data_IF_620277489521
#
_entry.id   IF_620277489521
#
_cell.length_a   1.000
_cell.length_b   1.000
_cell.length_c   1.000
_cell.angle_alpha   90.00
_cell.angle_beta   90.00
_cell.angle_gamma   90.00
#
_symmetry.space_group_name_H-M   'P 1'
#
loop_
_entity.id
_entity.type
_entity.pdbx_description
1 polymer ?
#
# COMPACT_ATOMS: atom_id res chain seq x y z
N UNK A 1 -54.17 -34.85 -14.68
CA UNK A 1 -52.81 -34.65 -13.54
C UNK A 1 -51.42 -34.34 -14.17
N UNK A 2 -51.37 -34.43 -15.67
CA UNK A 2 -50.23 -33.82 -16.38
C UNK A 2 -49.47 -32.04 -16.96
N UNK A 3 -51.12 -31.61 -16.82
CA UNK A 3 -50.84 -30.04 -17.10
C UNK A 3 -50.22 -29.01 -16.20
N UNK A 4 -50.46 -29.61 -14.93
CA UNK A 4 -49.73 -28.76 -13.78
C UNK A 4 -47.58 -29.03 -13.60
N UNK A 5 -47.37 -30.24 -13.65
CA UNK A 5 -46.10 -30.68 -13.76
C UNK A 5 -45.47 -30.14 -14.93
N UNK A 6 -46.16 -29.32 -16.24
CA UNK A 6 -45.82 -28.87 -17.02
C UNK A 6 -45.18 -27.46 -16.85
N UNK A 7 -46.20 -27.20 -16.62
CA UNK A 7 -45.60 -25.39 -16.56
C UNK A 7 -45.12 -25.26 -15.25
N UNK A 8 -45.09 -26.34 -14.26
CA UNK A 8 -43.92 -26.09 -13.42
C UNK A 8 -42.47 -26.24 -13.87
N UNK A 9 -42.45 -26.98 -14.45
CA UNK A 9 -40.65 -27.10 -15.31
C UNK A 9 -40.88 -26.02 -16.11
N UNK A 10 -41.90 -25.29 -17.13
CA UNK A 10 -41.54 -24.33 -17.89
C UNK A 10 -41.22 -22.86 -17.28
N UNK A 11 -41.39 -23.49 -15.56
CA UNK A 11 -41.28 -21.81 -15.14
C UNK A 11 -39.80 -22.10 -13.85
N UNK A 12 -39.26 -23.40 -13.86
CA UNK A 12 -38.08 -23.32 -13.67
C UNK A 12 -36.83 -22.86 -14.76
N UNK A 13 -37.34 -23.47 -15.89
CA UNK A 13 -36.20 -23.06 -17.43
C UNK A 13 -36.21 -22.21 -17.46
N UNK A 14 -37.41 -21.31 -17.49
CA UNK A 14 -37.63 -19.92 -17.63
C UNK A 14 -36.67 -18.90 -16.98
N UNK A 15 -36.40 -19.77 -15.62
CA UNK A 15 -36.08 -18.88 -14.53
C UNK A 15 -34.33 -19.30 -14.65
N UNK A 16 -33.76 -20.30 -14.95
CA UNK A 16 -32.56 -20.38 -15.07
C UNK A 16 -31.28 -20.28 -16.28
N UNK A 17 -32.34 -19.35 -17.13
CA UNK A 17 -31.60 -18.97 -18.32
C UNK A 17 -31.16 -16.96 -17.89
N UNK A 18 -32.10 -16.50 -17.09
CA UNK A 18 -31.49 -15.15 -16.52
C UNK A 18 -30.76 -15.49 -15.13
N UNK A 19 -31.04 -16.82 -14.21
CA UNK A 19 -29.96 -16.78 -13.47
C UNK A 19 -28.58 -17.36 -13.95
N UNK A 20 -27.75 -18.03 -14.50
CA UNK A 20 -27.06 -18.05 -15.03
C UNK A 20 -25.57 -16.90 -15.13
N UNK A 21 -26.80 -15.95 -16.03
CA UNK A 21 -26.45 -14.46 -16.62
C UNK A 21 -25.53 -13.77 -14.95
N UNK A 22 -26.75 -13.55 -13.82
CA UNK A 22 -26.32 -12.95 -12.93
C UNK A 22 -25.39 -13.33 -12.14
N UNK A 23 -25.22 -14.87 -11.90
CA UNK A 23 -24.37 -15.38 -11.29
C UNK A 23 -22.53 -14.86 -12.37
N UNK A 24 -23.00 -15.11 -13.33
CA UNK A 24 -21.30 -14.87 -13.85
C UNK A 24 -20.99 -13.49 -14.21
N UNK A 25 -21.90 -12.62 -14.21
CA UNK A 25 -21.84 -11.21 -13.72
C UNK A 25 -21.47 -10.76 -12.29
N UNK A 26 -21.60 -11.67 -11.33
CA UNK A 26 -21.72 -11.46 -9.85
C UNK A 26 -19.95 -12.38 -9.63
N UNK A 27 -19.74 -13.01 -10.39
CA UNK A 27 -18.53 -14.32 -10.08
C UNK A 27 -17.37 -13.13 -10.85
N UNK A 28 -17.60 -12.77 -12.06
CA UNK A 28 -16.65 -11.09 -12.71
C UNK A 28 -16.82 -9.97 -12.14
N UNK A 29 -17.74 -9.81 -11.60
CA UNK A 29 -17.20 -8.36 -10.25
C UNK A 29 -16.51 -8.88 -9.50
N UNK A 30 -17.17 -9.88 -8.10
CA UNK A 30 -15.82 -10.51 -7.14
C UNK A 30 -14.68 -10.48 -7.81
N UNK A 31 -14.00 -11.11 -9.19
CA UNK A 31 -12.57 -11.21 -9.42
C UNK A 31 -12.30 -9.97 -10.22
N UNK A 32 -12.73 -8.91 -10.27
CA UNK A 32 -12.28 -7.83 -10.64
C UNK A 32 -12.20 -7.16 -9.40
N UNK A 33 -13.14 -7.38 -8.68
CA UNK A 33 -12.37 -6.37 -7.13
C UNK A 33 -11.73 -7.37 -6.93
N UNK A 34 -11.45 -8.74 -6.76
CA UNK A 34 -10.39 -9.04 -5.66
C UNK A 34 -8.48 -8.59 -6.95
N UNK A 35 -8.65 -8.68 -7.97
CA UNK A 35 -7.33 -8.12 -8.83
C UNK A 35 -7.05 -6.85 -8.35
N UNK A 36 -8.12 -6.02 -8.36
CA UNK A 36 -7.89 -4.36 -8.06
C UNK A 36 -7.45 -4.16 -7.03
N UNK A 37 -7.81 -5.22 -6.03
CA UNK A 37 -7.70 -5.33 -4.24
C UNK A 37 -5.81 -5.60 -4.33
N UNK A 38 -5.66 -6.45 -4.86
CA UNK A 38 -4.34 -7.17 -4.86
C UNK A 38 -3.45 -5.92 -5.48
N UNK A 39 -3.74 -5.32 -6.50
CA UNK A 39 -2.87 -4.72 -7.41
C UNK A 39 -2.62 -3.21 -6.86
N UNK A 40 -3.57 -2.81 -5.81
CA UNK A 40 -3.73 -1.83 -4.80
C UNK A 40 -2.70 -2.03 -3.71
N UNK A 41 -3.02 -3.42 -3.26
CA UNK A 41 -1.81 -3.37 -2.48
C UNK A 41 -0.24 -3.87 -2.09
N UNK A 42 -0.56 -3.87 -4.01
CA UNK A 42 1.56 -3.89 -4.77
C UNK A 42 1.78 -2.69 -4.52
N UNK A 43 0.85 -1.95 -5.20
CA UNK A 43 1.29 0.05 -5.10
C UNK A 43 1.51 0.01 -4.10
N UNK A 44 0.79 0.04 -2.67
CA UNK A 44 0.81 0.36 -1.55
C UNK A 44 2.09 -0.59 -0.88
N UNK A 45 2.71 -1.68 -0.91
CA UNK A 45 3.78 -1.67 -0.68
C UNK A 45 4.83 -1.27 -1.65
N UNK A 46 5.09 -1.17 -3.12
CA UNK A 46 5.88 -0.33 -3.70
C UNK A 46 6.17 1.46 -2.91
N UNK A 47 5.07 1.75 -2.76
CA UNK A 47 4.98 2.97 -2.17
C UNK A 47 6.12 3.03 -0.97
N UNK A 48 5.08 2.22 0.34
CA UNK A 48 6.19 2.24 1.48
C UNK A 48 7.35 1.60 1.25
N UNK A 49 7.99 1.13 0.27
CA UNK A 49 9.76 0.49 0.26
C UNK A 49 10.19 1.76 -0.19
N UNK A 50 9.93 2.46 -1.39
CA UNK A 50 10.52 4.09 -1.33
C UNK A 50 10.57 4.92 -0.79
N UNK A 51 9.34 4.85 -0.07
CA UNK A 51 9.52 5.80 1.59
C UNK A 51 10.41 5.23 2.45
N UNK A 52 10.61 3.82 2.49
CA UNK A 52 11.62 3.48 2.81
C UNK A 52 13.14 3.54 3.19
N UNK A 53 13.34 3.52 1.83
CA UNK A 53 14.78 4.32 1.04
C UNK A 53 15.12 5.59 1.27
N UNK A 54 14.01 6.32 1.13
CA UNK A 54 14.50 7.29 1.00
C UNK A 54 14.64 8.18 2.97
N UNK A 55 13.72 7.81 3.93
CA UNK A 55 14.43 7.30 4.90
C UNK A 55 15.63 6.94 5.43
N UNK A 56 16.38 6.06 4.74
CA UNK A 56 17.27 5.45 5.32
C UNK A 56 18.60 6.39 4.61
N UNK A 57 18.12 6.88 3.42
CA UNK A 57 19.24 7.92 2.60
C UNK A 57 19.51 8.98 3.55
N UNK A 58 18.43 9.49 3.99
CA UNK A 58 18.51 10.80 4.77
C UNK A 58 19.09 10.19 5.99
N UNK A 59 18.47 9.20 6.83
CA UNK A 59 19.05 8.96 7.83
C UNK A 59 20.79 8.25 7.92
N UNK A 60 21.47 8.13 6.87
CA UNK A 60 22.58 7.63 6.37
C UNK A 60 23.41 9.36 6.41
N UNK A 61 23.02 10.10 5.39
CA UNK A 61 23.44 11.34 5.40
C UNK A 61 23.48 12.58 6.69
N UNK A 62 22.37 12.09 7.17
CA UNK A 62 22.55 13.14 8.94
C UNK A 62 23.16 12.37 9.61
N UNK A 63 23.65 11.11 9.97
CA UNK A 63 24.23 10.47 10.66
C UNK A 63 25.41 10.68 10.21
N UNK A 64 25.90 11.55 9.07
CA UNK A 64 27.56 11.43 8.67
C UNK A 64 27.61 12.99 8.79
N UNK A 65 26.70 13.90 8.93
CA UNK A 65 26.83 15.66 9.30
C UNK A 65 26.33 15.95 7.77
N UNK A 66 25.92 15.14 6.85
CA UNK A 66 25.93 15.92 4.81
C UNK A 66 24.68 17.00 5.28
N UNK A 67 24.72 17.79 5.65
CA UNK A 67 23.44 18.90 5.85
C UNK A 67 22.82 19.26 4.16
N UNK A 68 23.99 19.14 3.01
CA UNK A 68 23.45 19.48 1.75
C UNK A 68 23.08 18.42 1.29
N UNK A 69 23.36 17.41 1.26
CA UNK A 69 22.37 16.11 0.91
C UNK A 69 21.08 15.91 1.34
N UNK A 70 21.47 16.41 2.96
CA UNK A 70 19.99 15.76 3.70
C UNK A 70 18.68 16.38 3.14
N UNK A 71 19.40 18.07 2.91
CA UNK A 71 17.88 19.17 2.13
C UNK A 71 17.89 18.81 1.08
N UNK A 72 18.57 18.64 0.46
CA UNK A 72 18.30 18.10 -1.42
C UNK A 72 17.15 16.99 -1.37
N UNK A 73 17.51 15.40 -0.31
CA UNK A 73 16.89 14.44 -0.10
C UNK A 73 15.50 14.89 0.79
N UNK A 74 15.35 15.65 1.27
CA UNK A 74 13.98 16.23 2.09
C UNK A 74 13.18 17.19 0.97
N UNK A 75 13.99 17.42 -0.26
CA UNK A 75 12.97 18.24 -1.45
C UNK A 75 12.61 17.55 -2.08
N UNK A 76 13.46 16.56 -2.21
CA UNK A 76 12.78 15.60 -2.84
C UNK A 76 12.05 14.18 -2.56
N UNK A 77 11.68 14.05 -1.07
CA UNK A 77 11.13 13.37 -0.54
C UNK A 77 9.42 13.37 -0.79
N UNK A 78 8.55 12.61 -1.10
CA UNK A 78 7.29 12.50 -1.13
C UNK A 78 6.66 12.29 0.08
N UNK A 79 6.98 12.91 1.28
CA UNK A 79 6.24 13.27 2.85
C UNK A 79 6.58 14.14 3.24
N UNK A 80 5.99 14.49 4.73
CA UNK A 80 6.53 14.95 5.58
C UNK A 80 7.75 13.82 6.34
N UNK A 81 8.49 15.02 6.31
CA UNK A 81 9.97 14.08 7.26
C UNK A 81 9.98 14.81 8.27
N UNK A 82 10.46 13.76 9.59
CA UNK A 82 10.90 14.22 10.77
C UNK A 82 12.31 13.33 11.03
N UNK A 83 13.02 13.86 11.48
CA UNK A 83 14.60 13.33 11.59
C UNK A 83 14.51 13.82 13.97
N UNK A 84 14.59 12.70 14.05
CA UNK A 84 15.42 12.41 15.92
C UNK A 84 16.56 11.68 15.61
N UNK A 85 17.41 12.28 16.81
CA UNK A 85 18.66 11.75 17.21
C UNK A 85 18.11 11.29 18.35
N UNK A 86 18.81 10.35 18.61
CA UNK A 86 18.66 9.75 20.06
C UNK A 86 20.14 8.75 20.12
N UNK A 87 21.15 8.74 21.42
CA UNK A 87 21.98 7.87 21.79
C UNK A 87 22.87 7.39 20.36
N UNK A 88 23.56 8.65 20.06
CA UNK A 88 24.45 7.87 18.78
C UNK A 88 23.71 7.18 17.25
N UNK A 89 22.05 7.23 17.49
CA UNK A 89 21.54 6.73 16.27
C UNK A 89 20.78 8.27 15.76
N UNK A 90 20.62 7.71 14.36
CA UNK A 90 19.54 9.04 13.64
C UNK A 90 18.60 7.81 13.18
N UNK A 91 17.40 8.71 13.81
CA UNK A 91 15.96 7.74 13.44
C UNK A 91 15.30 9.07 12.35
N UNK A 92 14.71 8.70 11.75
CA UNK A 92 13.87 9.09 10.21
C UNK A 92 13.07 8.32 10.16
N UNK A 93 11.63 9.06 10.25
CA UNK A 93 10.52 9.26 9.97
C UNK A 93 9.76 9.85 8.78
N UNK A 94 9.55 9.27 7.68
CA UNK A 94 8.71 9.73 6.75
C UNK A 94 7.26 9.50 6.74
N UNK A 95 6.07 10.42 6.78
CA UNK A 95 4.86 10.65 6.48
C UNK A 95 4.13 10.85 5.53
N UNK A 96 3.42 10.18 4.77
CA UNK A 96 2.67 10.48 3.45
C UNK A 96 0.91 9.68 3.55
N UNK A 97 0.32 10.92 2.67
CA UNK A 97 -1.10 10.45 2.46
C UNK A 97 -1.17 9.68 1.44
N UNK A 98 -1.79 8.44 1.48
CA UNK A 98 -2.49 7.56 -0.22
C UNK A 98 -3.97 6.99 0.42
N UNK A 99 -4.70 8.03 -0.35
CA UNK A 99 -5.85 8.30 -0.58
C UNK A 99 -6.81 8.36 1.05
N UNK A 100 -7.23 7.19 1.50
CA UNK A 100 -8.22 7.33 2.81
C UNK A 100 -6.29 7.00 3.92
N UNK A 101 -5.74 6.95 3.70
CA UNK A 101 -5.31 5.89 4.44
C UNK A 101 -3.56 6.94 4.76
N UNK A 102 -2.80 6.45 6.15
CA UNK A 102 -1.64 7.27 5.97
C UNK A 102 -0.30 6.22 6.05
N UNK A 103 0.63 6.06 5.00
CA UNK A 103 1.84 5.05 5.23
C UNK A 103 3.09 6.20 5.94
N UNK A 104 3.72 5.11 7.17
CA UNK A 104 5.09 5.85 7.61
C UNK A 104 5.45 4.70 7.87
N UNK A 105 6.91 5.35 7.66
CA UNK A 105 8.12 4.91 7.14
C UNK A 105 9.08 5.00 7.95
N UNK A 106 10.08 4.29 8.38
CA UNK A 106 11.36 4.71 9.30
C UNK A 106 12.46 3.96 8.94
N UNK A 107 13.30 4.72 9.04
CA UNK A 107 14.99 4.07 9.06
C UNK A 107 15.53 4.62 10.35
N UNK A 108 16.85 4.00 10.61
CA UNK A 108 17.96 4.12 11.54
C UNK A 108 18.97 3.83 10.88
N UNK A 109 20.25 5.33 11.03
CA UNK A 109 21.35 5.09 11.61
C UNK A 109 22.18 5.07 11.71
N UNK A 110 23.84 4.24 12.39
CA UNK A 110 24.28 5.08 13.34
C UNK A 110 25.14 6.19 13.61
N UNK A 111 25.07 7.08 14.22
CA UNK A 111 26.28 8.20 14.10
C UNK A 111 27.31 7.95 14.45
N UNK A 112 28.27 7.91 13.49
CA UNK A 112 29.96 7.92 12.87
C UNK A 112 30.51 8.67 14.42
N UNK A 113 29.87 9.90 14.76
CA UNK A 113 30.51 10.52 16.09
C UNK A 113 30.82 9.56 17.28
N UNK A 114 30.04 8.16 17.90
CA UNK A 114 29.81 7.99 18.84
C UNK A 114 30.99 7.17 19.15
N UNK A 115 31.44 6.45 18.03
CA UNK A 115 32.54 5.55 18.52
C UNK A 115 34.00 5.67 18.62
N UNK A 116 33.78 7.03 18.85
CA UNK A 116 35.39 7.66 19.38
C UNK A 116 35.69 8.28 20.88
N UNK A 117 34.64 7.71 21.73
CA UNK A 117 34.78 8.22 23.33
C UNK A 117 35.53 7.08 23.84
#
# INVERSE_FOLDING_TARGET
MSSRIRSTLHRLCVGDEGQTTVETAFGLAALVTVMVTALSGLVTIAMYLGLTDAAGAIARAEARGDAETVAELRADADGQVAISETSGTVRVTIRRSAGPFTLEARAVALQERAASS
#
